data_IF_677627421543
#
_entry.id   IF_677627421543
#
_cell.length_a   1.000
_cell.length_b   1.000
_cell.length_c   1.000
_cell.angle_alpha   90.00
_cell.angle_beta   90.00
_cell.angle_gamma   90.00
#
_symmetry.space_group_name_H-M   'P 1'
#
loop_
_entity.id
_entity.type
_entity.pdbx_description
1 polymer ?
#
# COMPACT_ATOMS: atom_id res chain seq x y z
N UNK A 1 -21.02 -14.89 -0.63
CA UNK A 1 -20.09 -13.85 0.03
C UNK A 1 -19.80 -12.73 -1.18
N UNK A 2 -20.11 -11.28 -0.81
CA UNK A 2 -19.34 -10.31 -1.41
C UNK A 2 -18.11 -10.43 -1.82
N UNK A 3 -17.33 -10.45 -3.11
CA UNK A 3 -16.02 -9.95 -2.63
C UNK A 3 -15.43 -8.75 -2.54
N UNK A 4 -14.54 -8.27 -1.40
CA UNK A 4 -13.95 -7.31 -1.32
C UNK A 4 -13.67 -6.33 -1.93
N UNK A 5 -13.62 -4.98 -1.85
CA UNK A 5 -12.99 -4.13 -3.09
C UNK A 5 -13.52 -2.77 -2.42
N UNK A 6 -12.49 -1.89 -3.04
CA UNK A 6 -12.39 0.39 -2.90
C UNK A 6 -13.94 0.61 -2.54
N UNK A 7 -14.98 -0.49 -3.64
CA UNK A 7 -16.49 0.12 -3.79
C UNK A 7 -16.89 -0.64 -3.11
N UNK A 8 -17.17 -1.50 -2.14
CA UNK A 8 -17.73 -2.26 -0.93
C UNK A 8 -16.96 -1.38 0.02
N UNK A 9 -15.74 -1.33 0.63
CA UNK A 9 -15.21 -0.91 1.62
C UNK A 9 -15.54 0.92 2.18
N UNK A 10 -15.32 1.05 3.28
CA UNK A 10 -15.23 2.02 3.86
C UNK A 10 -13.71 2.99 3.63
N UNK A 11 -13.23 3.97 2.95
CA UNK A 11 -12.11 4.81 2.91
C UNK A 11 -11.62 5.38 4.12
N UNK A 12 -10.48 5.52 4.21
CA UNK A 12 -10.20 6.14 5.29
C UNK A 12 -8.51 7.04 4.59
N UNK A 13 -8.39 8.20 5.19
CA UNK A 13 -7.35 9.31 4.26
C UNK A 13 -6.35 9.44 5.28
N UNK A 14 -5.19 9.61 5.44
CA UNK A 14 -3.87 9.45 5.09
C UNK A 14 -3.11 10.60 4.70
N UNK A 15 -1.75 11.08 5.47
CA UNK A 15 -0.38 11.93 4.84
C UNK A 15 -0.91 12.90 3.95
N UNK A 16 -0.35 13.42 2.80
CA UNK A 16 -0.94 13.98 2.07
C UNK A 16 -1.31 13.64 0.49
N UNK A 17 -2.46 13.48 0.80
CA UNK A 17 -3.16 12.57 -0.39
C UNK A 17 -3.35 10.88 -0.61
N UNK A 18 -3.12 10.08 0.11
CA UNK A 18 -2.98 8.91 0.96
C UNK A 18 -4.72 8.51 0.90
N UNK A 19 -4.54 7.91 0.42
CA UNK A 19 -6.16 7.05 0.64
C UNK A 19 -6.60 5.62 0.76
N UNK A 20 -6.70 5.05 1.45
CA UNK A 20 -6.88 3.45 1.77
C UNK A 20 -8.38 2.58 2.01
N UNK A 21 -8.33 2.03 1.45
CA UNK A 21 -9.35 0.74 1.39
C UNK A 21 -9.01 -0.92 2.12
N UNK A 22 -9.16 -0.68 3.41
CA UNK A 22 -9.22 -2.11 4.17
C UNK A 22 -9.67 -3.23 3.54
N UNK A 23 -9.38 -4.36 2.65
CA UNK A 23 -10.01 -5.11 2.08
C UNK A 23 -9.97 -6.37 3.12
N UNK A 24 -9.24 -6.76 3.83
CA UNK A 24 -9.25 -7.82 4.39
C UNK A 24 -8.31 -7.43 6.06
N UNK A 25 -9.23 -7.85 7.21
CA UNK A 25 -8.42 -7.37 8.01
C UNK A 25 -8.44 -8.40 9.39
N UNK A 26 -7.91 -8.97 9.79
CA UNK A 26 -7.57 -9.54 10.54
C UNK A 26 -6.44 -9.88 11.74
N UNK A 27 -6.24 -10.62 12.63
CA UNK A 27 -5.15 -10.81 13.35
C UNK A 27 -3.99 -10.92 13.10
N UNK A 28 -3.80 -12.08 11.49
CA UNK A 28 -2.57 -12.57 10.47
C UNK A 28 -2.40 -11.43 9.37
N UNK A 29 -3.35 -11.14 8.97
CA UNK A 29 -3.36 -11.00 7.88
C UNK A 29 -3.93 -8.96 7.24
N UNK A 30 -3.04 -7.98 6.87
CA UNK A 30 -4.06 -7.05 6.73
C UNK A 30 -3.63 -6.61 5.19
N UNK A 31 -5.05 -6.97 4.42
CA UNK A 31 -4.75 -6.36 2.86
C UNK A 31 -5.29 -5.23 2.66
N UNK A 32 -4.85 -3.81 2.22
CA UNK A 32 -5.23 -2.67 2.34
C UNK A 32 -4.75 -1.89 0.36
N UNK A 33 -5.94 -2.16 -0.43
CA UNK A 33 -5.95 -1.25 -1.98
C UNK A 33 -5.44 0.11 -1.43
N UNK A 34 -4.50 1.03 -1.63
CA UNK A 34 -4.10 2.35 -1.83
C UNK A 34 -3.74 3.13 -2.66
N UNK A 35 -4.45 4.26 -3.25
CA UNK A 35 -4.02 5.46 -4.27
C UNK A 35 -3.67 6.37 -3.17
N UNK A 36 -2.04 6.85 -4.15
CA UNK A 36 -1.21 7.64 -3.55
C UNK A 36 -1.27 8.87 -4.85
N UNK A 37 -1.25 10.15 -3.95
CA UNK A 37 -1.07 11.21 -5.25
C UNK A 37 0.08 11.57 -5.00
N UNK A 38 0.63 12.17 -6.29
CA UNK A 38 1.91 12.57 -6.83
C UNK A 38 2.56 13.53 -5.36
N UNK A 39 3.73 12.87 -5.15
CA UNK A 39 4.34 13.16 -3.72
C UNK A 39 4.12 12.87 -2.60
N UNK A 40 3.09 12.17 -2.72
CA UNK A 40 2.18 11.35 -1.53
C UNK A 40 3.73 10.46 -0.76
N UNK A 41 3.86 10.26 0.36
CA UNK A 41 4.97 9.27 0.86
C UNK A 41 4.63 8.56 2.33
N UNK A 42 5.00 7.71 2.53
CA UNK A 42 5.00 7.03 4.22
C UNK A 42 6.39 7.53 4.77
N UNK A 43 6.04 7.75 6.18
CA UNK A 43 7.85 7.67 6.87
C UNK A 43 8.31 6.45 6.88
N UNK A 44 9.48 6.48 6.67
CA UNK A 44 10.42 5.51 6.85
C UNK A 44 10.51 5.19 8.36
N UNK A 45 9.99 4.00 8.12
CA UNK A 45 9.87 2.76 9.27
C UNK A 45 10.43 1.31 9.22
N UNK A 46 10.26 0.40 10.30
CA UNK A 46 10.93 -1.02 10.15
C UNK A 46 9.33 -1.61 10.62
N UNK A 47 8.94 -2.90 10.07
CA UNK A 47 8.54 -3.64 10.98
C UNK A 47 9.09 -4.84 11.51
N UNK A 48 9.29 -4.86 13.13
CA UNK A 48 9.82 -6.07 13.90
C UNK A 48 8.64 -7.21 13.84
N UNK A 49 7.97 -7.29 13.44
CA UNK A 49 6.75 -8.72 13.51
C UNK A 49 5.71 -9.03 12.29
N UNK A 50 6.18 -8.33 11.25
CA UNK A 50 5.74 -8.47 10.41
C UNK A 50 6.49 -8.14 9.12
N UNK A 51 5.97 -8.43 8.08
CA UNK A 51 6.38 -8.52 7.07
C UNK A 51 5.31 -7.72 5.60
N UNK A 52 6.19 -6.90 4.99
CA UNK A 52 4.88 -5.85 3.98
C UNK A 52 5.58 -6.38 2.36
N UNK A 53 4.58 -6.41 1.56
CA UNK A 53 4.92 -6.66 -0.06
C UNK A 53 3.57 -5.51 -0.36
N UNK A 54 4.35 -4.82 -1.96
CA UNK A 54 3.65 -3.67 -2.60
C UNK A 54 2.92 -4.52 -3.70
N UNK A 55 1.71 -4.42 -4.57
CA UNK A 55 1.78 -4.67 -5.93
C UNK A 55 1.12 -3.31 -6.41
N UNK A 56 1.71 -3.53 -6.92
CA UNK A 56 1.37 -2.06 -8.36
C UNK A 56 0.35 -2.34 -9.00
N UNK A 57 -0.89 -1.64 -8.95
CA UNK A 57 -2.15 -1.92 -9.56
C UNK A 57 -1.90 -0.54 -10.84
N UNK A 58 -1.57 0.31 -11.05
CA UNK A 58 -1.38 1.21 -12.08
C UNK A 58 0.08 2.21 -11.33
N UNK A 59 0.19 2.92 -12.21
CA UNK A 59 1.20 4.23 -12.27
C UNK A 59 2.62 3.49 -11.55
N UNK A 60 3.44 4.40 -11.12
CA UNK A 60 4.96 4.22 -10.59
C UNK A 60 5.03 5.11 -9.02
N UNK A 61 5.68 4.11 -8.28
CA UNK A 61 6.12 4.28 -7.29
C UNK A 61 7.76 4.12 -7.16
N UNK A 62 8.05 4.28 -6.03
CA UNK A 62 9.61 4.53 -5.72
C UNK A 62 9.86 3.97 -4.40
N UNK A 63 9.85 2.48 -3.93
CA UNK A 63 10.29 2.03 -2.43
C UNK A 63 11.67 1.90 -2.15
N UNK A 64 12.16 2.66 -0.94
CA UNK A 64 13.24 3.19 -0.26
C UNK A 64 13.47 2.30 0.40
N UNK A 65 14.67 1.15 0.55
CA UNK A 65 14.77 0.10 1.67
C UNK A 65 15.93 1.01 2.30
N UNK A 66 16.51 0.18 3.46
CA UNK A 66 18.10 0.57 4.00
C UNK A 66 19.09 0.72 3.15
N UNK A 67 19.91 1.77 2.87
CA UNK A 67 21.05 1.16 1.49
C UNK A 67 19.99 0.89 0.50
N UNK A 68 19.35 0.63 -0.03
CA UNK A 68 18.53 0.24 -1.44
C UNK A 68 17.50 1.01 -2.25
N UNK A 69 17.17 1.36 -3.41
CA UNK A 69 16.37 2.02 -3.73
C UNK A 69 15.63 1.39 -4.91
N UNK A 70 14.43 1.31 -5.18
CA UNK A 70 13.65 0.33 -6.20
C UNK A 70 12.93 1.29 -6.71
N UNK A 71 12.85 1.18 -8.12
CA UNK A 71 11.63 2.14 -8.67
C UNK A 71 10.83 1.17 -9.48
N UNK A 72 9.72 0.98 -8.91
CA UNK A 72 8.46 0.04 -9.30
C UNK A 72 7.49 0.70 -10.21
N UNK A 73 6.73 -0.35 -10.68
CA UNK A 73 6.19 0.14 -11.98
C UNK A 73 4.80 -1.17 -12.01
N UNK A 74 3.90 -0.59 -12.66
CA UNK A 74 2.19 -1.58 -12.19
C UNK A 74 2.88 -3.00 -12.97
N UNK A 75 2.55 -4.06 -12.65
CA UNK A 75 2.95 -4.92 -13.04
C UNK A 75 4.47 -6.20 -12.55
N UNK A 76 4.71 -5.32 -11.74
CA UNK A 76 6.27 -5.80 -11.60
C UNK A 76 5.93 -6.20 -9.46
N UNK A 77 6.28 -7.53 -9.68
CA UNK A 77 6.33 -8.08 -8.02
C UNK A 77 7.68 -8.15 -7.50
N UNK A 78 8.16 -7.08 -6.54
CA UNK A 78 9.11 -6.60 -5.92
C UNK A 78 9.40 -7.68 -4.40
#
# INVERSE_FOLDING_TARGET
>A
MHPASRDTQTAYHWGNGGVGWPLVETAGLLVIEETLAPGCSEKHHYHNQAEQCFYMLAGRAVIGMKGNRTDDTAGNED
#
